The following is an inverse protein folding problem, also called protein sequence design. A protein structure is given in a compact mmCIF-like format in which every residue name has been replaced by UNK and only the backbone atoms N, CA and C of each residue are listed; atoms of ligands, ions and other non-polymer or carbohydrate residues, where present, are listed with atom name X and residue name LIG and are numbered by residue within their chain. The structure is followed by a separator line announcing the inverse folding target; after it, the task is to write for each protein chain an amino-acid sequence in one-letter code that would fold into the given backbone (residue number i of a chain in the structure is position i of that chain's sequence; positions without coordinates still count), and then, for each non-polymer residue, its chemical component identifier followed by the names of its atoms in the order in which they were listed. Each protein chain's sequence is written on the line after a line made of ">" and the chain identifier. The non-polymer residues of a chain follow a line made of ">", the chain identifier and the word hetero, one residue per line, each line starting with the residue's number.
data_IF_156836757390
#
_entry.id   IF_156836757390
#
_cell.length_a   1.000
_cell.length_b   1.000
_cell.length_c   1.000
_cell.angle_alpha   90.00
_cell.angle_beta   90.00
_cell.angle_gamma   90.00
#
_symmetry.space_group_name_H-M   'P 1'
#
loop_
_entity.id
_entity.type
_entity.pdbx_description
1 polymer ?
#
# COMPACT_ATOMS: atom_id res chain seq x y z
N UNK A 1 -3.39 5.40 11.21
CA UNK A 1 -2.74 4.41 12.43
C UNK A 1 -1.69 4.65 11.59
N UNK A 2 -0.69 4.77 12.43
CA UNK A 2 0.67 4.46 12.57
C UNK A 2 1.37 3.19 12.88
N UNK A 3 1.60 2.34 11.70
CA UNK A 3 2.34 1.03 12.15
C UNK A 3 3.50 1.56 12.31
N UNK A 4 4.19 0.50 13.35
CA UNK A 4 5.34 0.65 13.82
C UNK A 4 5.94 -0.76 13.48
N UNK A 5 5.88 -1.50 12.08
CA UNK A 5 6.14 -2.91 11.19
C UNK A 5 7.61 -2.85 11.84
N UNK A 6 7.64 -4.16 12.63
CA UNK A 6 8.56 -5.18 12.67
C UNK A 6 8.30 -6.41 11.63
N UNK A 7 8.96 -6.99 10.64
CA UNK A 7 9.35 -8.41 10.57
C UNK A 7 8.35 -8.01 8.82
N UNK A 8 9.57 -8.23 7.63
CA UNK A 8 9.09 -8.55 6.55
C UNK A 8 10.30 -9.69 5.89
N UNK A 9 9.76 -10.69 5.82
CA UNK A 9 10.08 -11.67 5.44
C UNK A 9 10.98 -11.38 4.12
N UNK A 10 12.38 -11.55 4.05
CA UNK A 10 12.93 -12.03 2.86
C UNK A 10 13.60 -13.43 2.67
N UNK A 11 12.66 -14.15 1.39
CA UNK A 11 13.93 -15.08 1.11
C UNK A 11 14.42 -14.44 -0.44
N UNK A 12 15.78 -15.01 -1.04
CA UNK A 12 16.08 -14.37 -1.86
C UNK A 12 15.52 -14.67 -3.39
N UNK A 13 15.65 -13.80 -4.55
CA UNK A 13 15.34 -14.21 -5.58
C UNK A 13 15.51 -15.26 -6.19
N UNK A 14 14.80 -16.26 -6.28
CA UNK A 14 14.43 -17.36 -6.67
C UNK A 14 14.78 -17.77 -8.05
N UNK A 15 15.80 -18.42 -9.41
CA UNK A 15 15.41 -17.57 -10.61
C UNK A 15 14.27 -18.15 -11.23
N UNK A 16 13.37 -18.21 -10.95
CA UNK A 16 11.99 -18.71 -10.99
C UNK A 16 11.46 -18.13 -11.45
N UNK A 17 10.41 -17.68 -12.25
CA UNK A 17 9.45 -16.33 -12.38
C UNK A 17 8.22 -16.39 -11.81
N UNK A 18 8.08 -17.22 -11.15
CA UNK A 18 6.40 -17.37 -10.73
C UNK A 18 6.18 -16.91 -9.34
N UNK A 19 5.79 -15.84 -8.95
CA UNK A 19 5.20 -14.93 -8.00
C UNK A 19 5.10 -15.67 -6.43
N UNK A 20 4.65 -16.94 -7.13
CA UNK A 20 4.07 -18.10 -5.67
C UNK A 20 4.91 -18.91 -4.75
N UNK A 21 6.34 -18.50 -4.82
CA UNK A 21 7.48 -19.12 -3.70
C UNK A 21 7.37 -18.68 -2.62
N UNK A 22 7.04 -17.57 -1.98
CA UNK A 22 6.93 -17.03 -0.51
C UNK A 22 5.35 -17.03 -0.19
N UNK A 23 5.74 -18.47 1.29
CA UNK A 23 4.53 -18.37 1.84
C UNK A 23 4.81 -18.56 3.56
N UNK A 24 3.85 -17.99 3.73
CA UNK A 24 3.54 -17.70 5.43
C UNK A 24 2.18 -18.75 5.68
N UNK A 25 2.36 -19.30 7.00
CA UNK A 25 1.11 -19.66 7.90
C UNK A 25 0.63 -19.35 8.84
N UNK A 26 -0.60 -19.31 9.42
CA UNK A 26 -1.17 -18.75 10.86
C UNK A 26 -0.48 -19.32 12.00
N UNK A 27 0.68 -20.33 11.93
CA UNK A 27 1.25 -20.53 13.15
C UNK A 27 2.52 -19.30 13.50
N UNK A 28 2.84 -18.79 12.28
CA UNK A 28 3.70 -17.65 12.39
C UNK A 28 3.07 -16.31 12.51
N UNK A 29 2.26 -15.94 11.86
CA UNK A 29 1.03 -14.96 12.69
C UNK A 29 0.59 -14.90 13.89
N UNK A 30 0.48 -15.99 14.32
CA UNK A 30 0.18 -15.75 16.05
C UNK A 30 1.11 -16.03 16.79
N UNK A 31 2.21 -16.38 16.21
CA UNK A 31 3.32 -16.01 17.27
C UNK A 31 4.24 -14.52 17.19
N UNK A 32 3.65 -13.56 15.86
CA UNK A 32 4.47 -12.48 15.70
C UNK A 32 3.21 -11.67 16.66
N UNK A 33 1.51 -12.00 16.07
CA UNK A 33 0.74 -10.98 17.26
C UNK A 33 1.01 -11.75 18.60
N UNK A 34 1.40 -12.64 19.18
CA UNK A 34 1.54 -12.77 20.95
C UNK A 34 2.66 -12.05 21.07
N UNK A 35 4.12 -11.66 20.19
CA UNK A 35 5.28 -11.04 19.77
C UNK A 35 5.17 -9.47 19.92
N UNK A 36 3.42 -8.73 20.20
CA UNK A 36 2.96 -7.87 20.05
C UNK A 36 3.52 -7.30 18.65
N UNK A 37 4.02 -7.54 17.63
CA UNK A 37 4.02 -7.37 16.24
C UNK A 37 2.84 -6.13 16.04
N UNK A 38 2.66 -4.84 15.50
CA UNK A 38 1.94 -4.07 15.05
C UNK A 38 1.16 -4.51 13.51
N UNK A 39 2.18 -5.13 12.78
CA UNK A 39 1.63 -5.30 11.49
C UNK A 39 2.20 -6.89 11.05
N UNK A 40 1.95 -7.24 9.44
CA UNK A 40 3.07 -8.10 8.51
C UNK A 40 2.63 -7.78 7.55
N UNK A 41 3.69 -7.52 6.51
CA UNK A 41 3.85 -7.69 5.39
C UNK A 41 4.68 -8.80 4.38
N UNK A 42 3.76 -9.34 3.69
CA UNK A 42 4.24 -10.61 2.74
C UNK A 42 4.18 -10.42 1.39
N UNK A 43 5.57 -10.26 0.85
CA UNK A 43 5.46 -10.10 -1.02
C UNK A 43 5.20 -11.67 -1.25
N UNK A 44 4.02 -12.42 -1.20
CA UNK A 44 3.74 -13.49 -1.40
C UNK A 44 2.38 -14.47 -1.02
N UNK A 45 2.19 -15.44 -0.79
CA UNK A 45 1.15 -15.56 -0.26
C UNK A 45 0.91 -16.15 1.08
N UNK A 46 -0.45 -16.33 1.42
CA UNK A 46 -0.60 -16.43 2.82
C UNK A 46 -1.29 -17.85 2.65
N UNK A 47 -1.18 -18.96 4.17
CA UNK A 47 -1.92 -19.85 4.20
C UNK A 47 -2.80 -20.40 5.57
N UNK A 48 -4.15 -20.62 5.27
CA UNK A 48 -5.16 -20.50 6.52
C UNK A 48 -5.52 -19.67 6.68
N UNK A 49 -6.14 -18.71 6.07
CA UNK A 49 -6.85 -17.60 6.26
C UNK A 49 -7.72 -17.55 7.47
N UNK A 50 -8.63 -18.64 7.26
CA UNK A 50 -9.79 -18.79 8.48
C UNK A 50 -9.28 -18.59 9.90
N UNK A 51 -7.74 -18.83 10.41
CA UNK A 51 -7.53 -18.51 11.39
C UNK A 51 -6.42 -17.20 11.47
N UNK A 52 -5.78 -16.82 10.07
CA UNK A 52 -5.45 -15.48 10.14
C UNK A 52 -6.40 -14.14 10.28
N UNK A 53 -7.62 -14.07 9.73
CA UNK A 53 -8.76 -13.13 10.14
C UNK A 53 -9.35 -12.65 11.28
N UNK A 54 -9.02 -13.82 12.03
CA UNK A 54 -9.35 -13.93 13.42
C UNK A 54 -8.28 -13.23 14.08
N UNK A 55 -7.49 -13.06 13.66
CA UNK A 55 -6.37 -12.14 14.62
C UNK A 55 -6.63 -10.61 14.54
N UNK A 56 -6.43 -10.22 15.54
CA UNK A 56 -6.35 -8.66 15.81
C UNK A 56 -4.80 -8.41 15.59
N UNK A 57 -4.02 -8.35 13.82
CA UNK A 57 -3.55 -7.84 14.02
C UNK A 57 -3.58 -8.08 11.98
N UNK A 58 -2.99 -6.24 11.67
CA UNK A 58 -3.44 -6.41 10.41
C UNK A 58 -1.95 -7.16 9.25
N UNK A 59 -2.88 -7.99 8.25
CA UNK A 59 -1.21 -8.39 7.62
C UNK A 59 -1.63 -8.61 6.18
N UNK A 60 -0.82 -7.86 5.63
CA UNK A 60 -1.02 -7.94 4.38
C UNK A 60 0.04 -8.74 3.07
N UNK A 61 -0.59 -9.51 2.37
CA UNK A 61 -0.15 -10.35 1.20
C UNK A 61 -0.75 -10.33 -0.38
N UNK A 62 -0.17 -10.86 -1.15
CA UNK A 62 -0.29 -10.56 -2.46
C UNK A 62 -1.16 -12.05 -3.22
N UNK A 63 -1.27 -12.70 -2.08
CA UNK A 63 -2.84 -13.96 -2.16
C UNK A 63 -2.71 -14.68 -1.30
N UNK A 64 -3.65 -15.57 -1.62
CA UNK A 64 -4.11 -17.66 -0.60
C UNK A 64 -3.45 -18.18 -1.58
N UNK A 65 -2.98 -19.48 -0.84
CA UNK A 65 -2.42 -20.58 -1.59
C UNK A 65 -2.42 -21.68 -0.25
N UNK A 66 -3.00 -22.71 -0.49
CA UNK A 66 -3.06 -23.74 0.40
C UNK A 66 -1.32 -24.56 0.67
N UNK A 67 -0.68 -24.64 -0.68
CA UNK A 67 0.29 -24.66 -0.62
C UNK A 67 1.32 -24.52 0.30
N UNK A 68 2.52 -25.54 1.01
CA UNK A 68 3.50 -25.06 2.12
C UNK A 68 4.41 -25.06 1.82
N UNK A 69 5.27 -23.44 2.72
CA UNK A 69 6.28 -23.08 2.54
C UNK A 69 7.08 -23.90 2.47
N UNK A 70 8.43 -23.49 1.42
CA UNK A 70 9.52 -24.75 1.75
C UNK A 70 10.62 -24.25 2.82
N UNK A 71 11.05 -25.16 3.80
CA UNK A 71 11.69 -24.88 5.18
C UNK A 71 12.98 -24.72 5.19
N UNK A 72 13.14 -24.85 3.96
CA UNK A 72 15.26 -24.24 3.77
C UNK A 72 15.47 -23.39 2.74
N UNK A 73 14.58 -22.82 2.41
CA UNK A 73 14.82 -21.54 1.82
C UNK A 73 15.98 -20.70 1.92
N UNK A 74 16.83 -19.74 1.30
CA UNK A 74 17.57 -19.12 1.64
C UNK A 74 16.95 -18.13 2.26
N UNK A 75 17.23 -17.26 3.11
CA UNK A 75 16.56 -16.13 3.47
C UNK A 75 17.66 -15.30 4.67
N UNK A 76 17.23 -13.96 4.65
CA UNK A 76 18.15 -12.92 5.31
C UNK A 76 17.19 -12.31 6.20
N UNK A 77 18.08 -12.00 7.51
CA UNK A 77 17.11 -10.93 8.46
C UNK A 77 17.96 -9.40 8.85
N UNK A 78 16.86 -9.14 8.35
CA UNK A 78 17.49 -6.90 9.07
C UNK A 78 18.55 -6.72 8.48
N UNK A 79 18.17 -7.09 6.35
CA UNK A 79 18.77 -6.84 5.69
C UNK A 79 17.42 -5.52 4.65
N UNK A 80 18.11 -5.21 4.08
CA UNK A 80 17.79 -4.40 2.51
C UNK A 80 16.83 -4.97 1.92
N UNK A 81 15.50 -4.77 1.16
CA UNK A 81 14.51 -6.21 0.82
C UNK A 81 13.98 -5.25 -0.43
N UNK A 82 13.52 -5.61 -1.14
CA UNK A 82 12.39 -5.56 -2.23
C UNK A 82 10.91 -5.59 -2.30
N UNK A 83 10.26 -5.45 -1.38
CA UNK A 83 8.96 -5.91 -1.50
C UNK A 83 7.71 -4.85 -2.30
N UNK A 84 6.76 -5.47 -3.01
CA UNK A 84 6.07 -4.95 -3.72
C UNK A 84 6.99 -3.85 -4.57
N UNK A 85 7.78 -3.77 -5.13
CA UNK A 85 8.96 -3.09 -6.39
C UNK A 85 9.28 -1.73 -5.19
N UNK A 86 8.68 -1.81 -4.09
CA UNK A 86 9.87 -0.56 -3.41
C UNK A 86 10.98 -1.31 -2.35
N UNK A 87 11.99 -0.59 -2.26
CA UNK A 87 12.80 -0.93 -1.32
C UNK A 87 13.22 -0.60 0.03
N UNK A 88 12.73 -1.14 1.17
CA UNK A 88 12.23 -1.21 2.68
C UNK A 88 13.29 -1.69 3.49
N UNK A 89 14.16 -0.74 4.00
CA UNK A 89 15.51 -0.46 4.84
C UNK A 89 14.90 -1.09 6.46
N UNK A 90 15.72 -2.01 7.13
CA UNK A 90 15.70 -2.28 8.34
C UNK A 90 15.27 -0.64 9.51
N UNK A 91 14.23 -0.63 10.02
CA UNK A 91 13.60 0.89 10.95
C UNK A 91 12.52 1.41 9.91
N UNK A 92 12.67 1.21 8.51
CA UNK A 92 11.74 2.20 7.67
C UNK A 92 10.51 2.05 8.49
N UNK A 93 9.54 3.33 8.41
CA UNK A 93 8.07 2.62 8.92
C UNK A 93 7.24 2.62 7.82
N UNK A 94 6.89 1.90 8.12
CA UNK A 94 5.47 0.94 7.11
C UNK A 94 3.80 1.68 7.82
N UNK A 95 2.96 2.05 6.73
CA UNK A 95 2.05 2.94 6.69
C UNK A 95 0.69 2.09 6.04
N UNK A 96 -0.17 1.30 6.28
CA UNK A 96 -0.80 0.82 5.86
C UNK A 96 -2.38 0.89 6.28
N UNK A 97 -2.94 0.72 4.97
CA UNK A 97 -4.53 0.64 5.29
C UNK A 97 -5.11 0.07 4.17
N UNK A 98 -6.12 0.54 4.02
CA UNK A 98 -7.12 -0.72 2.62
C UNK A 98 -6.77 -0.68 1.36
N UNK A 99 -6.15 0.50 0.95
CA UNK A 99 -5.76 0.80 -0.43
C UNK A 99 -4.48 0.62 -0.56
N UNK A 100 -3.58 -0.41 0.53
CA UNK A 100 -2.47 -0.46 0.53
C UNK A 100 -1.26 -0.36 1.69
N UNK A 101 0.42 -0.36 1.17
CA UNK A 101 1.27 0.13 2.21
C UNK A 101 1.71 1.19 1.45
N UNK A 102 2.83 2.05 2.08
CA UNK A 102 3.60 2.93 2.30
C UNK A 102 4.40 3.31 3.08
N UNK A 103 5.74 2.83 2.35
CA UNK A 103 7.27 2.70 3.17
C UNK A 103 7.93 4.25 3.57
N UNK A 104 7.89 4.66 4.14
CA UNK A 104 8.26 5.98 4.82
C UNK A 104 9.67 5.81 5.41
N UNK A 105 10.63 6.21 4.52
CA UNK A 105 12.37 6.18 5.50
C UNK A 105 12.03 7.23 6.47
N UNK A 106 12.99 6.34 7.70
CA UNK A 106 12.90 6.92 9.06
C UNK A 106 13.62 8.55 8.73
N UNK A 107 14.28 8.59 8.08
CA UNK A 107 14.91 10.09 8.43
C UNK A 107 13.99 11.31 7.84
N UNK A 108 12.90 11.01 6.96
CA UNK A 108 12.01 11.47 6.14
C UNK A 108 10.82 11.68 6.81
N UNK A 109 10.73 10.74 7.82
CA UNK A 109 9.34 10.84 8.44
C UNK A 109 8.36 11.57 9.06
N UNK A 110 8.90 12.78 9.96
CA UNK A 110 8.97 13.66 10.23
C UNK A 110 8.52 14.92 9.90
N UNK A 111 8.79 15.07 8.39
CA UNK A 111 8.26 16.18 7.27
C UNK A 111 7.25 15.82 6.55
N UNK A 112 7.75 14.30 6.46
CA UNK A 112 6.45 13.70 5.76
C UNK A 112 4.96 13.63 6.50
N UNK A 113 5.14 13.92 8.41
CA UNK A 113 3.87 13.72 8.60
C UNK A 113 3.45 15.07 8.49
N UNK A 114 4.27 16.30 8.86
CA UNK A 114 3.95 17.44 8.84
C UNK A 114 3.42 17.81 7.47
N UNK A 115 3.67 17.40 6.51
CA UNK A 115 3.25 17.79 5.09
C UNK A 115 1.52 17.12 4.48
N UNK A 116 1.40 15.89 5.39
CA UNK A 116 0.31 14.69 5.35
C UNK A 116 -0.32 15.64 6.22
N UNK A 117 -0.21 15.90 7.28
CA UNK A 117 -1.41 16.90 8.17
C UNK A 117 -1.86 17.60 7.42
N UNK A 118 -1.06 19.13 6.87
CA UNK A 118 -1.19 20.14 6.32
C UNK A 118 -2.75 19.66 5.08
N UNK A 119 -2.05 18.50 4.33
CA UNK A 119 -2.85 17.65 3.30
C UNK A 119 -4.04 17.22 3.64
N UNK A 120 -4.20 16.72 4.94
CA UNK A 120 -5.24 15.94 5.19
C UNK A 120 -6.45 17.60 5.81
N UNK A 121 -5.65 18.38 6.49
CA UNK A 121 -6.85 19.52 6.85
C UNK A 121 -7.46 20.44 5.16
N UNK A 122 -6.42 20.59 4.68
CA UNK A 122 -7.41 20.93 3.30
C UNK A 122 -8.10 20.25 2.51
N UNK A 123 -8.13 18.97 3.35
CA UNK A 123 -9.06 17.64 2.56
C UNK A 123 -10.28 18.19 3.14
N UNK A 124 -10.21 18.01 4.15
CA UNK A 124 -11.30 18.01 5.17
C UNK A 124 -12.06 19.21 5.00
N UNK A 125 -11.12 20.29 5.21
CA UNK A 125 -11.80 22.20 4.77
C UNK A 125 -13.09 21.85 3.33
N UNK A 126 -12.35 20.86 2.55
CA UNK A 126 -13.09 20.59 1.26
C UNK A 126 -14.46 19.91 1.67
N UNK A 127 -13.76 18.74 1.64
CA UNK A 127 -15.50 17.91 2.13
C UNK A 127 -16.27 18.87 3.21
N UNK A 128 -16.28 19.42 4.48
CA UNK A 128 -17.22 20.40 4.71
C UNK A 128 -17.66 21.22 3.76
N UNK A 129 -17.07 22.16 2.94
CA UNK A 129 -17.47 23.02 1.66
C UNK A 129 -18.52 22.07 0.97
N UNK A 130 -18.40 20.83 0.30
CA UNK A 130 -18.96 19.91 -0.40
C UNK A 130 -19.82 19.30 0.17
N UNK A 131 -20.30 19.29 1.33
CA UNK A 131 -21.41 18.79 2.55
C UNK A 131 -22.32 20.17 2.88
N UNK A 132 -22.03 21.30 2.89
CA UNK A 132 -22.25 22.45 3.02
C UNK A 132 -22.74 23.23 2.08
N UNK A 133 -22.11 23.48 0.80
CA UNK A 133 -22.54 23.84 -0.48
C UNK A 133 -21.87 23.41 -1.73
N UNK A 134 -22.57 22.91 -2.08
CA UNK A 134 -22.20 21.80 -3.56
C UNK A 134 -21.84 22.86 -4.52
N UNK A 135 -22.77 23.83 -4.46
CA UNK A 135 -22.19 24.96 -5.70
C UNK A 135 -21.27 25.75 -5.69
N UNK A 136 -20.82 26.32 -4.35
CA UNK A 136 -19.62 26.83 -3.89
C UNK A 136 -18.60 25.96 -4.20
N UNK A 137 -18.65 24.72 -4.25
CA UNK A 137 -17.26 23.70 -4.35
C UNK A 137 -17.14 23.64 -5.57
N UNK A 138 -18.14 23.23 -6.54
CA UNK A 138 -18.38 23.19 -7.96
C UNK A 138 -17.39 24.54 -8.46
N UNK A 139 -17.95 25.89 -8.48
CA UNK A 139 -17.15 26.87 -9.04
C UNK A 139 -16.12 27.06 -8.58
N UNK A 140 -15.77 26.38 -6.94
CA UNK A 140 -14.00 26.67 -6.85
C UNK A 140 -13.34 25.81 -7.48
N UNK A 141 -13.80 24.67 -7.82
CA UNK A 141 -13.24 23.34 -8.15
C UNK A 141 -13.06 23.62 -10.13
N UNK A 142 -14.01 24.22 -10.35
CA UNK A 142 -13.76 24.59 -12.20
C UNK A 142 -12.79 25.71 -11.92
N UNK A 143 -12.71 26.82 -11.66
CA UNK A 143 -11.70 27.67 -11.48
C UNK A 143 -10.16 26.74 -10.94
N UNK A 144 -10.26 25.71 -9.97
CA UNK A 144 -8.94 25.17 -9.92
C UNK A 144 -8.54 24.14 -11.09
N UNK A 145 -9.22 23.46 -11.88
CA UNK A 145 -9.48 22.86 -13.25
C UNK A 145 -9.19 23.64 -14.49
N UNK A 146 -9.65 24.83 -14.44
CA UNK A 146 -9.39 26.03 -15.60
C UNK A 146 -7.72 26.54 -15.43
N UNK A 147 -7.00 26.56 -14.08
CA UNK A 147 -5.86 26.94 -13.99
C UNK A 147 -4.90 25.01 -14.56
N UNK A 148 -5.40 24.64 -14.33
CA UNK A 148 -4.64 22.90 -14.26
C UNK A 148 -4.37 22.52 -15.93
N UNK A 149 -6.06 23.06 -16.59
CA UNK A 149 -5.80 22.88 -18.10
C UNK A 149 -5.47 23.91 -19.00
N UNK A 150 -4.80 24.85 -18.29
CA UNK A 150 -4.48 26.27 -19.18
C UNK A 150 -3.11 26.00 -19.82
N UNK A 151 -3.14 25.53 -20.88
CA UNK A 151 -1.86 25.75 -21.75
C UNK A 151 -1.66 23.44 -22.35
N UNK A 152 -2.75 22.82 -21.59
CA UNK A 152 -2.85 21.73 -21.98
C UNK A 152 -4.18 21.26 -22.76
N UNK A 153 -3.95 21.24 -24.02
CA UNK A 153 -5.28 19.96 -24.91
C UNK A 153 -5.37 18.84 -24.24
N UNK A 154 -6.26 18.61 -23.68
CA UNK A 154 -6.66 17.48 -23.72
C UNK A 154 -6.73 16.46 -25.08
N UNK A 155 -5.98 15.06 -24.31
CA UNK A 155 -6.36 14.31 -25.73
C UNK A 155 -7.70 14.19 -26.38
N UNK A 156 -8.60 14.67 -27.21
CA UNK A 156 -10.05 14.31 -27.37
C UNK A 156 -9.71 13.15 -28.20
N UNK A 157 -10.00 12.25 -27.70
CA UNK A 157 -10.31 11.15 -28.43
C UNK A 157 -11.62 10.95 -28.83
N UNK A 158 -11.32 11.17 -30.71
CA UNK A 158 -12.68 11.04 -31.34
C UNK A 158 -13.13 9.69 -30.62
N UNK A 159 -14.47 9.64 -30.52
CA UNK A 159 -15.75 8.67 -30.88
C UNK A 159 -15.06 7.17 -31.52
N UNK A 160 -15.06 6.08 -31.34
CA UNK A 160 -14.73 5.18 -31.93
C UNK A 160 -15.11 4.88 -33.04
N UNK A 161 -16.72 5.73 -33.56
CA UNK A 161 -17.46 5.69 -34.69
C UNK A 161 -16.68 7.12 -35.64
N UNK A 162 -16.24 8.08 -34.97
CA UNK A 162 -15.28 9.00 -35.89
C UNK A 162 -14.14 8.74 -36.36
N UNK A 163 -13.39 7.08 -35.63
CA UNK A 163 -12.41 6.76 -35.63
C UNK A 163 -12.05 6.14 -36.85
N UNK A 164 -13.36 4.89 -37.11
CA UNK A 164 -13.10 3.67 -37.70
C UNK A 164 -14.64 3.78 -38.53
N UNK A 165 -15.37 4.61 -38.18
CA UNK A 165 -16.79 4.51 -39.48
C UNK A 165 -16.73 4.54 -40.46
N UNK A 166 -15.93 4.09 -41.81
CA UNK A 166 -15.94 3.70 -42.60
C UNK A 166 -16.58 2.31 -43.31
#
# INVERSE_FOLDING_TARGET
>A
MVLRLVWAAVAPRSKRKSGDERKAGEIMMRFACKKGVAGIVVDGCLRDLDGIEKLDMPIYAKGITPQGPWKFGPGEVNVPIACGGQVVFPGDILVGDLDGIVVIRSKDALEIAQVAQKKKASEDQTFALMEADLEAYSAKHLKTTEKRMAGKEPAIFKSYIEQYGE
#
